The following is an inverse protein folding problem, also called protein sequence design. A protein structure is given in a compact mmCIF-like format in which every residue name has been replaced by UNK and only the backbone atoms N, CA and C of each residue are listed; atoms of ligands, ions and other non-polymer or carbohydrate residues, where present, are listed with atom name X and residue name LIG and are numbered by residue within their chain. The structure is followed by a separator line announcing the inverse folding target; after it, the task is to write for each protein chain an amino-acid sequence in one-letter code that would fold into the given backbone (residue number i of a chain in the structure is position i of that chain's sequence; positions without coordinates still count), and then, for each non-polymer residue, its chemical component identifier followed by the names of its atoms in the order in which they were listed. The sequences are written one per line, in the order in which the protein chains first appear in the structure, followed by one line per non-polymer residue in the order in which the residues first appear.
data_IF_369046474013
#
_entry.id   IF_369046474013
#
_cell.length_a   1.000
_cell.length_b   1.000
_cell.length_c   1.000
_cell.angle_alpha   90.00
_cell.angle_beta   90.00
_cell.angle_gamma   90.00
#
_symmetry.space_group_name_H-M   'P 1'
#
loop_
_entity.id
_entity.type
_entity.pdbx_description
1 polymer ?
#
# COMPACT_ATOMS: atom_id res chain seq x y z
N UNK A 1 -11.81 -38.18 -67.34
CA UNK A 1 -12.37 -37.37 -66.73
C UNK A 1 -12.57 -37.50 -64.56
N UNK A 2 -12.30 -38.52 -64.10
CA UNK A 2 -12.06 -38.47 -63.11
C UNK A 2 -11.30 -37.58 -62.29
N UNK A 3 -9.95 -37.66 -62.84
CA UNK A 3 -8.52 -37.08 -62.28
C UNK A 3 -8.67 -35.25 -61.78
N UNK A 4 -9.60 -34.86 -63.51
CA UNK A 4 -9.70 -33.47 -63.18
C UNK A 4 -10.87 -33.23 -62.10
N UNK A 5 -11.88 -33.58 -61.76
CA UNK A 5 -12.83 -33.61 -60.04
C UNK A 5 -12.22 -33.88 -59.23
N UNK A 6 -11.32 -34.70 -58.75
CA UNK A 6 -10.55 -35.11 -58.05
C UNK A 6 -9.19 -33.50 -57.39
N UNK A 7 -8.44 -33.27 -58.15
CA UNK A 7 -7.40 -32.08 -58.18
C UNK A 7 -8.10 -30.71 -58.33
N UNK A 8 -9.71 -30.78 -58.79
CA UNK A 8 -10.45 -29.62 -58.47
C UNK A 8 -10.38 -29.66 -57.41
N UNK A 9 -11.44 -30.40 -56.40
CA UNK A 9 -11.73 -30.41 -55.13
C UNK A 9 -10.74 -30.41 -53.96
N UNK A 10 -9.75 -31.14 -54.06
CA UNK A 10 -8.34 -30.89 -53.89
C UNK A 10 -7.70 -29.28 -53.88
N UNK A 11 -8.06 -28.75 -54.91
CA UNK A 11 -7.54 -27.18 -55.26
C UNK A 11 -8.36 -26.40 -54.31
N UNK A 12 -9.98 -26.74 -54.34
CA UNK A 12 -10.99 -25.86 -53.59
C UNK A 12 -10.41 -25.97 -52.38
N UNK A 13 -10.25 -26.97 -51.36
CA UNK A 13 -10.04 -27.36 -50.12
C UNK A 13 -8.98 -26.48 -49.72
N UNK A 14 -7.53 -26.73 -50.57
CA UNK A 14 -6.73 -25.63 -50.26
C UNK A 14 -6.82 -24.06 -49.83
N UNK A 15 -7.77 -23.82 -51.38
CA UNK A 15 -8.06 -22.13 -51.47
C UNK A 15 -8.52 -21.97 -49.66
N UNK A 16 -9.62 -22.43 -49.84
CA UNK A 16 -10.01 -22.52 -48.41
C UNK A 16 -8.98 -22.15 -46.99
N UNK A 17 -8.80 -23.30 -46.86
CA UNK A 17 -7.49 -23.18 -46.37
C UNK A 17 -6.93 -22.08 -45.73
N UNK A 18 -6.13 -21.43 -47.42
CA UNK A 18 -5.39 -20.40 -47.40
C UNK A 18 -6.24 -19.03 -46.96
N UNK A 19 -7.64 -19.24 -47.46
CA UNK A 19 -8.18 -18.20 -46.85
C UNK A 19 -8.69 -17.71 -45.53
N UNK A 20 -8.80 -18.86 -44.89
CA UNK A 20 -9.25 -18.95 -43.40
C UNK A 20 -8.15 -18.81 -42.43
N UNK A 21 -6.80 -19.27 -43.14
CA UNK A 21 -5.42 -18.40 -42.77
C UNK A 21 -4.89 -17.31 -42.60
N UNK A 22 -5.06 -16.42 -43.55
CA UNK A 22 -5.23 -15.30 -43.88
C UNK A 22 -6.25 -13.90 -43.14
N UNK A 23 -7.24 -14.66 -43.13
CA UNK A 23 -8.11 -13.92 -42.03
C UNK A 23 -8.08 -14.08 -40.62
N UNK A 24 -6.85 -14.93 -40.22
CA UNK A 24 -6.95 -15.26 -38.90
C UNK A 24 -5.47 -14.16 -39.05
N UNK A 25 -4.71 -14.01 -39.57
CA UNK A 25 -3.28 -13.41 -39.73
C UNK A 25 -3.48 -11.62 -39.74
N UNK A 26 -4.72 -11.41 -40.33
CA UNK A 26 -5.33 -10.33 -40.39
C UNK A 26 -5.76 -9.68 -39.21
N UNK A 27 -5.65 -10.45 -37.99
CA UNK A 27 -6.59 -9.98 -36.87
C UNK A 27 -7.52 -9.50 -36.95
N UNK A 28 -8.60 -9.40 -38.07
CA UNK A 28 -9.80 -8.90 -38.45
C UNK A 28 -10.79 -9.05 -37.28
N UNK A 29 -10.88 -10.03 -36.38
CA UNK A 29 -11.34 -10.10 -34.84
C UNK A 29 -10.42 -9.96 -34.10
N UNK A 30 -10.26 -8.44 -33.17
CA UNK A 30 -9.59 -7.86 -31.95
C UNK A 30 -9.89 -9.14 -31.50
N UNK A 31 -8.55 -9.58 -30.64
CA UNK A 31 -8.45 -10.86 -29.76
C UNK A 31 -8.75 -9.45 -28.75
N UNK A 32 -9.88 -9.32 -27.48
CA UNK A 32 -10.28 -9.14 -25.97
C UNK A 32 -8.68 -9.48 -24.95
N UNK A 33 -7.79 -8.79 -24.75
CA UNK A 33 -7.17 -8.94 -23.90
C UNK A 33 -7.89 -8.50 -22.79
N UNK A 34 -7.77 -9.36 -21.78
CA UNK A 34 -8.23 -8.78 -20.46
C UNK A 34 -7.00 -7.87 -20.39
N UNK A 35 -7.55 -6.15 -19.93
CA UNK A 35 -6.53 -5.95 -19.50
C UNK A 35 -6.68 -5.78 -18.01
N UNK A 36 -6.40 -6.49 -16.88
CA UNK A 36 -5.96 -6.37 -15.89
C UNK A 36 -6.36 -5.01 -15.67
N UNK A 37 -7.24 -4.46 -14.75
CA UNK A 37 -7.77 -3.36 -15.03
C UNK A 37 -6.57 -2.47 -13.88
N UNK A 38 -5.83 -1.82 -14.00
CA UNK A 38 -5.04 -1.24 -13.23
C UNK A 38 -5.77 -0.73 -11.90
N UNK A 39 -6.04 -1.15 -10.88
CA UNK A 39 -6.63 -0.98 -9.49
C UNK A 39 -6.20 0.77 -9.29
N UNK A 40 -7.22 1.54 -9.99
CA UNK A 40 -7.39 2.75 -9.74
C UNK A 40 -8.71 2.54 -8.47
N UNK A 41 -8.18 1.71 -7.63
CA UNK A 41 -8.84 2.18 -6.27
C UNK A 41 -9.42 3.11 -6.13
N UNK A 42 -10.94 2.85 -6.50
CA UNK A 42 -11.90 4.18 -6.56
C UNK A 42 -11.60 5.30 -5.44
N UNK A 43 -11.98 6.75 -6.07
CA UNK A 43 -11.72 7.62 -5.38
C UNK A 43 -12.65 7.72 -4.42
N UNK A 44 -13.37 6.89 -3.86
CA UNK A 44 -14.63 7.14 -2.51
C UNK A 44 -13.56 7.42 -1.36
N UNK A 45 -13.68 8.63 -0.95
CA UNK A 45 -12.94 9.82 0.22
C UNK A 45 -13.12 8.55 1.25
N UNK A 46 -11.59 8.35 1.91
CA UNK A 46 -11.11 8.96 3.57
C UNK A 46 -9.89 7.30 3.64
N UNK A 47 -9.84 6.43 3.02
CA UNK A 47 -9.03 5.47 2.98
C UNK A 47 -8.16 4.95 1.50
N UNK A 48 -6.68 5.42 1.24
CA UNK A 48 -6.01 4.79 0.27
C UNK A 48 -5.27 3.17 0.72
N UNK A 49 -5.09 2.17 -0.11
CA UNK A 49 -4.49 0.84 -0.35
C UNK A 49 -2.92 1.69 -0.96
N UNK A 50 -2.21 1.18 0.25
CA UNK A 50 -0.70 2.10 -0.13
C UNK A 50 0.10 0.56 -0.15
N UNK A 51 0.75 0.13 -1.51
CA UNK A 51 1.29 -0.53 -1.37
C UNK A 51 2.34 -1.09 -0.93
N UNK A 52 2.71 -1.82 -0.30
CA UNK A 52 3.98 -2.23 0.56
C UNK A 52 4.97 -2.88 0.11
N UNK A 53 6.21 -3.13 0.35
CA UNK A 53 7.45 -3.46 -0.25
C UNK A 53 7.83 -5.17 -0.22
N UNK A 54 8.56 -5.39 -0.23
CA UNK A 54 8.95 -7.23 -0.23
C UNK A 54 8.84 -7.58 0.99
N UNK A 55 9.85 -6.64 2.32
CA UNK A 55 9.78 -6.25 3.22
C UNK A 55 9.00 -5.76 4.19
N UNK A 56 7.84 -5.46 3.96
CA UNK A 56 6.53 -5.18 4.41
C UNK A 56 6.86 -4.27 5.55
N UNK A 57 7.60 -3.00 4.84
CA UNK A 57 7.68 -1.67 5.06
C UNK A 57 7.55 -1.16 4.50
N UNK A 58 6.99 0.59 4.95
CA UNK A 58 5.83 1.36 4.57
C UNK A 58 6.95 3.07 4.62
N UNK A 59 7.29 3.62 3.44
CA UNK A 59 7.65 4.92 4.29
C UNK A 59 6.84 6.10 3.83
N UNK A 60 6.52 6.64 5.12
CA UNK A 60 5.29 8.16 5.03
C UNK A 60 5.79 9.01 5.08
N UNK A 61 5.65 9.93 4.47
CA UNK A 61 6.05 11.64 4.30
C UNK A 61 4.61 11.87 4.81
N UNK A 62 4.25 12.48 5.62
CA UNK A 62 3.12 13.44 5.83
C UNK A 62 3.46 14.97 5.79
N UNK A 63 2.99 15.28 4.14
CA UNK A 63 3.52 16.93 4.11
C UNK A 63 1.89 17.88 4.19
N UNK A 64 2.30 19.42 4.21
CA UNK A 64 1.07 19.92 3.39
C UNK A 64 -0.55 19.77 5.07
N UNK A 65 -0.04 19.40 5.88
CA UNK A 65 -1.17 19.25 6.83
C UNK A 65 -2.01 20.39 7.21
N UNK A 66 -3.33 20.90 6.02
CA UNK A 66 -3.99 22.06 6.10
C UNK A 66 -5.49 21.73 7.21
N UNK A 67 -4.75 20.76 8.86
CA UNK A 67 -5.77 20.70 9.95
C UNK A 67 -5.60 21.94 10.46
N UNK A 68 -6.70 22.39 10.94
CA UNK A 68 -6.69 24.27 11.55
C UNK A 68 -6.35 24.02 13.35
N UNK A 69 -6.20 22.92 13.66
CA UNK A 69 -5.85 22.34 15.16
C UNK A 69 -4.93 21.36 15.00
N UNK A 70 -4.92 20.09 14.59
CA UNK A 70 -3.71 19.07 15.08
C UNK A 70 -3.96 18.06 14.16
N UNK A 71 -2.64 17.20 14.49
CA UNK A 71 -2.70 16.07 13.53
C UNK A 71 -3.00 14.95 14.57
N UNK A 72 -3.78 13.84 14.82
CA UNK A 72 -4.29 12.80 15.47
C UNK A 72 -3.65 11.47 14.80
N UNK A 73 -2.41 11.06 15.19
CA UNK A 73 -1.73 10.08 15.22
C UNK A 73 -2.19 8.87 16.47
N UNK A 74 -2.73 7.30 15.99
CA UNK A 74 -2.81 6.34 16.95
C UNK A 74 -1.54 5.49 16.51
N UNK A 75 -0.62 4.95 17.29
CA UNK A 75 0.54 4.37 17.59
C UNK A 75 0.04 3.23 18.23
N UNK A 76 0.55 1.69 17.21
CA UNK A 76 0.28 0.36 18.37
C UNK A 76 1.74 -0.18 17.89
N UNK A 77 2.48 -0.63 19.11
CA UNK A 77 3.86 -1.19 19.24
C UNK A 77 4.67 -0.44 18.22
N UNK A 78 5.34 0.54 19.05
CA UNK A 78 6.09 1.28 18.80
C UNK A 78 7.62 0.81 19.21
N UNK A 79 8.16 0.11 17.96
CA UNK A 79 10.12 -0.16 18.40
C UNK A 79 10.81 0.93 17.93
N UNK A 80 11.90 1.51 18.12
CA UNK A 80 12.72 2.37 17.60
C UNK A 80 14.06 2.05 17.68
N UNK A 81 14.83 2.34 16.91
CA UNK A 81 16.08 2.12 16.91
C UNK A 81 16.79 3.06 18.01
N UNK A 82 16.68 4.67 17.59
CA UNK A 82 16.66 5.20 18.62
C UNK A 82 15.94 5.71 19.52
N UNK A 83 16.59 6.72 20.66
CA UNK A 83 15.56 7.20 21.64
C UNK A 83 14.88 8.23 20.54
N UNK A 84 13.09 8.23 21.19
CA UNK A 84 12.40 9.09 20.74
C UNK A 84 12.36 10.20 21.53
N UNK A 85 12.45 11.63 21.26
CA UNK A 85 11.91 12.45 21.77
C UNK A 85 10.56 13.17 21.88
N UNK A 86 9.82 12.76 22.88
CA UNK A 86 8.36 13.56 22.98
C UNK A 86 8.21 14.60 23.96
N UNK A 87 7.33 15.83 23.71
CA UNK A 87 7.24 17.00 24.52
C UNK A 87 5.60 16.38 25.06
N UNK A 88 5.44 15.92 26.27
CA UNK A 88 4.26 15.29 26.22
C UNK A 88 3.31 16.33 27.34
N UNK A 89 1.79 16.42 27.14
CA UNK A 89 0.86 17.64 27.72
C UNK A 89 0.38 16.78 28.38
N UNK A 90 -0.21 15.83 28.45
CA UNK A 90 -1.42 14.97 29.36
C UNK A 90 -0.94 13.55 28.99
N UNK A 91 -1.20 12.71 29.93
CA UNK A 91 -1.06 11.19 29.90
C UNK A 91 -2.35 10.63 30.59
N UNK A 92 -3.23 9.90 30.29
CA UNK A 92 -4.26 9.58 31.12
C UNK A 92 -4.06 7.70 30.41
N UNK A 93 -3.81 7.10 31.92
CA UNK A 93 -3.57 5.79 31.97
C UNK A 93 -4.25 5.15 32.59
N UNK A 94 -5.21 3.73 32.34
CA UNK A 94 -5.93 3.08 33.32
C UNK A 94 -5.34 2.40 34.63
N UNK A 95 -4.11 2.04 34.48
CA UNK A 95 -3.59 1.62 35.61
C UNK A 95 -2.32 2.42 36.12
N UNK A 96 -1.09 1.90 36.93
CA UNK A 96 -0.18 2.60 37.25
C UNK A 96 0.77 2.80 36.16
N UNK A 97 1.80 3.89 35.94
CA UNK A 97 2.37 4.51 34.82
C UNK A 97 3.94 4.08 35.28
N UNK A 98 4.66 3.08 35.20
CA UNK A 98 5.84 3.54 35.97
C UNK A 98 7.10 4.30 34.94
N UNK A 99 7.67 4.95 35.61
CA UNK A 99 8.49 6.29 34.70
C UNK A 99 9.57 6.24 35.29
N UNK A 100 11.06 5.91 34.70
CA UNK A 100 12.39 6.46 34.89
C UNK A 100 12.54 7.71 34.86
N UNK A 101 12.83 8.36 35.97
CA UNK A 101 13.26 10.00 35.58
C UNK A 101 14.52 10.21 36.04
N UNK A 102 15.72 11.03 35.23
CA UNK A 102 17.18 11.21 35.74
C UNK A 102 17.09 12.64 35.67
N UNK A 103 16.43 13.49 35.35
CA UNK A 103 16.73 14.82 35.70
C UNK A 103 15.10 15.73 36.07
N UNK A 104 15.13 16.52 36.84
CA UNK A 104 13.94 17.31 36.73
C UNK A 104 14.76 18.68 37.20
N UNK A 105 14.00 19.48 36.03
CA UNK A 105 14.16 21.26 36.16
C UNK A 105 15.98 21.46 36.31
N UNK A 106 16.78 20.80 35.46
CA UNK A 106 18.08 21.33 35.59
C UNK A 106 19.03 20.37 36.62
N UNK A 107 18.13 19.64 37.87
CA UNK A 107 18.96 18.83 38.75
C UNK A 107 18.77 17.14 38.83
N UNK A 108 19.42 16.56 38.76
CA UNK A 108 19.65 15.20 38.86
C UNK A 108 18.91 14.35 39.71
N UNK A 109 18.06 13.56 39.51
CA UNK A 109 16.77 12.65 40.71
C UNK A 109 17.83 11.54 41.28
N UNK A 110 18.43 11.79 42.43
CA UNK A 110 19.54 10.21 42.86
C UNK A 110 18.36 9.65 43.52
N UNK A 111 18.76 8.45 43.67
CA UNK A 111 18.00 7.46 44.09
C UNK A 111 17.86 7.74 45.56
N UNK A 112 16.27 7.66 46.20
CA UNK A 112 16.00 6.91 47.39
C UNK A 112 15.39 8.45 48.04
N UNK A 113 15.16 9.75 47.64
CA UNK A 113 14.66 10.93 47.93
C UNK A 113 13.28 10.60 47.59
N UNK A 114 12.06 11.20 48.39
CA UNK A 114 10.69 11.10 47.73
C UNK A 114 10.86 12.30 46.71
N UNK A 115 10.47 12.56 45.67
CA UNK A 115 9.93 13.82 44.42
C UNK A 115 8.79 14.71 45.08
N UNK A 116 9.48 15.97 45.37
CA UNK A 116 8.29 16.60 45.59
C UNK A 116 7.32 17.47 44.53
N UNK A 117 6.05 16.57 44.57
CA UNK A 117 5.35 16.87 43.65
C UNK A 117 4.41 17.90 44.13
N UNK A 118 3.76 18.58 43.23
CA UNK A 118 2.43 19.58 43.89
C UNK A 118 0.93 18.79 43.21
N UNK A 119 -0.09 18.44 44.89
CA UNK A 119 -0.82 17.53 44.28
C UNK A 119 -2.02 19.03 44.11
N UNK A 120 -2.84 18.70 43.16
CA UNK A 120 -4.09 20.03 43.25
C UNK A 120 -5.00 19.05 43.41
#
# INVERSE_FOLDING_TARGET
MKNDLYTKTILTVIAICLTLQVVKDLDLIPSAYASEGNNTADKTSEYRLVPVNEFNTMDVRIVDINTYDELNVNLKSVDTYDEVKVNIKSIETSDELDINIDEIGGGFVTSGGPIKVKIE
#
